data_IF_143853394064
#
_entry.id   IF_143853394064
#
_cell.length_a   1.000
_cell.length_b   1.000
_cell.length_c   1.000
_cell.angle_alpha   90.00
_cell.angle_beta   90.00
_cell.angle_gamma   90.00
#
_symmetry.space_group_name_H-M   'P 1'
#
loop_
_entity.id
_entity.type
_entity.pdbx_description
1 polymer ?
#
# COMPACT_ATOMS: atom_id res chain seq x y z
N UNK A 1 -5.23 7.75 -15.40
CA UNK A 1 -5.24 7.25 -14.93
C UNK A 1 -4.94 5.94 -15.37
N UNK A 2 -5.50 4.92 -15.68
CA UNK A 2 -5.53 3.92 -16.41
C UNK A 2 -4.00 3.78 -17.16
N UNK A 3 -3.08 4.62 -17.65
CA UNK A 3 -1.94 4.97 -17.93
C UNK A 3 -0.80 4.44 -17.09
N UNK A 4 -1.27 5.04 -15.80
CA UNK A 4 -0.53 5.24 -14.80
C UNK A 4 -0.23 3.70 -14.43
N UNK A 5 -1.39 3.30 -14.35
CA UNK A 5 -1.85 1.60 -13.54
C UNK A 5 -0.93 1.00 -14.96
N UNK A 6 -0.97 0.98 -16.01
CA UNK A 6 -0.83 0.06 -16.89
C UNK A 6 1.69 0.09 -16.91
N UNK A 7 1.59 1.55 -16.56
CA UNK A 7 2.73 2.29 -16.67
C UNK A 7 3.66 0.99 -15.76
N UNK A 8 3.07 1.13 -14.66
CA UNK A 8 3.70 0.21 -13.05
C UNK A 8 3.56 -1.24 -13.61
N UNK A 9 2.54 -1.13 -14.12
CA UNK A 9 2.11 -2.84 -14.48
C UNK A 9 3.43 -3.31 -15.35
N UNK A 10 3.79 -2.37 -16.52
CA UNK A 10 4.89 -2.86 -17.36
C UNK A 10 6.09 -3.36 -16.67
N UNK A 11 6.50 -2.04 -15.98
CA UNK A 11 7.63 -1.53 -14.65
C UNK A 11 7.70 -3.03 -14.54
N UNK A 12 7.00 -3.56 -13.66
CA UNK A 12 6.90 -5.53 -12.86
C UNK A 12 7.11 -6.13 -13.62
N UNK A 13 6.22 -6.35 -14.84
CA UNK A 13 6.31 -7.44 -15.65
C UNK A 13 7.50 -7.86 -16.58
N UNK A 14 8.50 -6.28 -16.74
CA UNK A 14 9.33 -6.21 -17.36
C UNK A 14 10.64 -6.73 -16.46
N UNK A 15 10.54 -7.05 -15.32
CA UNK A 15 11.37 -7.15 -13.93
C UNK A 15 10.79 -8.80 -12.89
N UNK A 16 9.66 -9.16 -13.81
CA UNK A 16 9.40 -10.93 -12.94
C UNK A 16 10.62 -11.68 -13.20
N UNK A 17 10.38 -12.37 -12.07
CA UNK A 17 11.31 -13.80 -11.89
C UNK A 17 9.98 -14.77 -11.13
N UNK A 18 10.05 -15.95 -11.59
CA UNK A 18 9.40 -16.51 -11.06
C UNK A 18 9.80 -17.78 -10.09
N UNK A 19 11.17 -17.55 -9.82
CA UNK A 19 11.94 -18.40 -8.81
C UNK A 19 11.67 -17.61 -7.65
N UNK A 20 11.55 -16.27 -7.52
CA UNK A 20 11.79 -15.41 -6.74
C UNK A 20 10.10 -15.30 -5.74
N UNK A 21 9.06 -15.05 -7.35
CA UNK A 21 7.60 -15.42 -6.75
C UNK A 21 6.84 -16.26 -6.08
N UNK A 22 7.75 -17.73 -6.24
CA UNK A 22 7.19 -18.76 -5.58
C UNK A 22 8.38 -18.75 -4.06
N UNK A 23 8.91 -18.23 -4.09
CA UNK A 23 9.72 -17.92 -3.06
C UNK A 23 8.92 -17.27 -1.76
N UNK A 24 8.77 -15.67 -2.82
CA UNK A 24 8.26 -14.65 -1.43
C UNK A 24 6.16 -15.52 -1.49
N UNK A 25 5.75 -16.04 -2.49
CA UNK A 25 4.50 -16.88 -2.30
C UNK A 25 4.60 -17.48 -1.38
N UNK A 26 5.54 -18.46 -0.87
CA UNK A 26 5.53 -19.48 -0.05
C UNK A 26 5.79 -18.39 1.49
N UNK A 27 6.58 -18.04 1.83
CA UNK A 27 7.20 -17.15 3.08
C UNK A 27 5.50 -16.25 3.28
N UNK A 28 4.78 -15.91 2.79
CA UNK A 28 3.42 -15.51 3.03
C UNK A 28 1.90 -16.68 3.06
N UNK A 29 2.56 -18.08 2.60
CA UNK A 29 1.73 -18.70 2.85
C UNK A 29 0.93 -18.86 2.02
N UNK A 30 1.01 -18.59 0.33
CA UNK A 30 0.87 -18.74 -0.63
C UNK A 30 -0.90 -17.91 -0.56
N UNK A 31 -1.30 -16.77 0.40
CA UNK A 31 -1.87 -15.73 0.51
C UNK A 31 -2.06 -15.04 -0.99
N UNK A 32 -0.84 -14.51 -1.66
CA UNK A 32 -0.90 -13.99 -2.61
C UNK A 32 0.02 -14.21 -3.98
N UNK A 33 -0.18 -13.73 -5.01
CA UNK A 33 0.81 -13.66 -6.22
C UNK A 33 1.71 -12.60 -6.06
N UNK A 34 2.73 -12.88 -6.81
CA UNK A 34 4.07 -12.43 -6.64
C UNK A 34 4.43 -11.97 -8.06
N UNK A 35 5.24 -11.14 -8.53
CA UNK A 35 5.98 -10.91 -9.56
C UNK A 35 6.95 -11.72 -9.62
N UNK A 36 7.66 -11.85 -8.22
CA UNK A 36 8.75 -12.24 -7.55
C UNK A 36 9.96 -11.04 -7.87
N UNK A 37 9.39 -9.86 -7.44
CA UNK A 37 10.28 -8.48 -6.91
C UNK A 37 10.79 -8.02 -6.09
N UNK A 38 11.95 -8.07 -5.24
CA UNK A 38 12.96 -8.12 -3.91
C UNK A 38 12.18 -6.49 -4.02
N UNK A 39 12.19 -6.31 -2.41
CA UNK A 39 11.59 -4.50 -1.96
C UNK A 39 12.50 -3.33 -2.63
N UNK A 40 14.03 -3.86 -2.17
CA UNK A 40 15.21 -2.89 -3.27
C UNK A 40 14.93 -2.89 -4.67
N UNK A 41 14.54 -4.14 -5.15
CA UNK A 41 14.53 -3.64 -6.51
C UNK A 41 13.21 -3.25 -7.02
N UNK A 42 12.73 -3.52 -6.73
CA UNK A 42 10.65 -3.03 -6.07
C UNK A 42 11.04 -1.38 -6.36
N UNK A 43 11.70 -0.87 -5.52
CA UNK A 43 11.49 0.27 -5.24
C UNK A 43 12.33 1.33 -6.06
N UNK A 44 13.44 0.90 -6.79
CA UNK A 44 14.05 1.62 -7.26
C UNK A 44 13.65 1.60 -8.82
N UNK A 45 12.32 0.39 -8.88
CA UNK A 45 12.05 0.25 -10.33
C UNK A 45 10.84 1.62 -10.23
N UNK A 46 10.20 2.32 -9.13
CA UNK A 46 9.18 3.44 -9.76
C UNK A 46 9.74 4.45 -8.92
N UNK A 47 10.78 4.73 -8.25
CA UNK A 47 11.32 6.16 -7.22
C UNK A 47 11.08 7.09 -8.44
N UNK A 48 11.41 7.33 -9.67
CA UNK A 48 11.34 8.42 -10.58
C UNK A 48 9.79 8.60 -10.67
N UNK A 49 9.23 7.79 -10.89
CA UNK A 49 7.70 8.08 -11.00
C UNK A 49 7.34 8.59 -9.70
N UNK A 50 7.71 8.04 -8.25
CA UNK A 50 7.15 8.72 -7.48
C UNK A 50 7.32 9.79 -7.40
N UNK A 51 8.55 10.53 -7.38
CA UNK A 51 8.87 12.04 -7.61
C UNK A 51 8.23 12.56 -8.26
N UNK A 52 7.95 12.23 -9.55
CA UNK A 52 7.17 12.58 -10.62
C UNK A 52 5.39 12.61 -10.05
N UNK A 53 5.06 12.16 -9.42
CA UNK A 53 3.63 12.23 -8.53
C UNK A 53 3.98 13.20 -7.39
N UNK A 54 4.65 12.91 -6.89
CA UNK A 54 4.68 14.33 -5.70
C UNK A 54 4.57 15.57 -5.75
N UNK A 55 5.32 15.70 -7.31
CA UNK A 55 4.58 17.17 -7.82
C UNK A 55 3.65 17.74 -8.15
N UNK A 56 2.66 16.99 -8.30
CA UNK A 56 0.83 16.89 -7.88
C UNK A 56 0.07 17.69 -7.14
N UNK A 57 0.91 17.29 -5.76
CA UNK A 57 0.53 17.67 -4.30
C UNK A 57 -0.65 17.41 -4.26
N UNK A 58 -1.28 16.14 -4.63
CA UNK A 58 -2.54 15.87 -4.58
C UNK A 58 -2.67 14.05 -5.09
N UNK A 59 -3.43 13.44 -3.94
CA UNK A 59 -3.14 11.60 -4.11
C UNK A 59 -3.88 11.50 -5.50
N UNK A 60 -3.28 10.68 -5.68
CA UNK A 60 -4.71 10.08 -6.74
C UNK A 60 -5.06 8.42 -6.33
N UNK A 61 -6.24 8.76 -5.55
CA UNK A 61 -6.61 7.75 -5.36
C UNK A 61 -7.38 6.88 -6.48
N UNK A 62 -7.75 7.03 -7.35
CA UNK A 62 -8.74 6.24 -8.26
C UNK A 62 -7.23 5.14 -8.76
N UNK A 63 -6.25 6.26 -9.16
CA UNK A 63 -4.93 5.44 -9.52
C UNK A 63 -4.67 4.32 -8.43
N UNK A 64 -4.79 5.08 -7.36
CA UNK A 64 -4.34 3.90 -6.23
C UNK A 64 -5.38 2.67 -6.08
N UNK A 65 -6.50 2.95 -6.11
CA UNK A 65 -7.51 1.96 -6.39
C UNK A 65 -7.55 0.50 -7.20
N UNK A 66 -7.00 1.11 -8.38
CA UNK A 66 -6.59 0.30 -9.74
C UNK A 66 -5.36 -0.66 -9.08
N UNK A 67 -4.28 -0.01 -8.55
CA UNK A 67 -3.47 -1.20 -8.09
C UNK A 67 -3.62 -1.65 -7.03
N UNK A 68 -4.17 -1.34 -6.11
CA UNK A 68 -4.98 -2.08 -4.73
C UNK A 68 -5.66 -3.34 -5.49
N UNK A 69 -6.27 -3.30 -6.11
CA UNK A 69 -7.38 -4.04 -6.84
C UNK A 69 -6.36 -5.39 -7.70
N UNK A 70 -5.21 -5.21 -7.95
CA UNK A 70 -4.44 -5.97 -8.77
C UNK A 70 -4.15 -7.24 -7.70
N UNK A 71 -4.35 -8.56 -8.71
CA UNK A 71 -4.09 -9.57 -7.57
C UNK A 71 -2.39 -10.06 -6.99
N UNK A 72 -1.19 -9.13 -7.64
CA UNK A 72 -0.02 -9.09 -7.48
C UNK A 72 0.52 -8.50 -6.29
N UNK A 73 0.90 -9.06 -5.13
CA UNK A 73 1.27 -8.14 -3.74
C UNK A 73 2.18 -7.02 -3.72
N UNK A 74 2.75 -7.35 -4.92
CA UNK A 74 3.77 -5.90 -5.18
C UNK A 74 3.00 -4.45 -5.83
N UNK A 75 1.44 -4.69 -5.72
CA UNK A 75 0.64 -3.70 -6.20
C UNK A 75 0.32 -2.82 -4.83
N UNK A 76 -0.12 -3.72 -4.17
CA UNK A 76 -0.53 -3.54 -2.39
C UNK A 76 1.19 -2.50 -1.88
N UNK A 77 2.05 -3.09 -2.10
CA UNK A 77 3.31 -2.61 -1.67
C UNK A 77 3.37 -1.25 -2.20
N UNK A 78 3.10 -1.23 -3.58
CA UNK A 78 3.38 0.14 -4.02
C UNK A 78 2.30 1.22 -3.51
N UNK A 79 1.40 1.00 -3.71
CA UNK A 79 0.25 1.73 -2.54
C UNK A 79 0.66 1.75 -1.66
N UNK A 80 1.34 1.36 -0.41
CA UNK A 80 2.23 1.73 1.04
C UNK A 80 3.33 2.77 0.77
N UNK A 81 3.96 2.20 -0.50
CA UNK A 81 4.97 3.34 -0.85
C UNK A 81 4.85 4.96 -1.12
N UNK A 82 3.67 4.84 -2.32
CA UNK A 82 2.98 6.14 -2.74
C UNK A 82 2.31 6.53 -1.33
N UNK A 83 1.94 6.22 -0.59
CA UNK A 83 1.01 6.97 0.36
C UNK A 83 2.28 7.57 1.61
N UNK A 84 3.27 6.38 1.44
CA UNK A 84 4.62 7.30 2.55
C UNK A 84 4.69 8.79 1.76
N UNK A 85 5.24 8.89 0.53
CA UNK A 85 5.25 9.19 0.01
C UNK A 85 4.96 10.66 0.01
N UNK A 86 3.65 10.64 0.06
CA UNK A 86 2.61 11.71 0.52
C UNK A 86 2.33 11.79 1.40
N UNK A 87 3.06 11.09 2.80
CA UNK A 87 2.68 11.11 4.08
C UNK A 87 2.19 12.93 4.79
N UNK A 88 2.75 14.05 4.32
CA UNK A 88 2.42 14.62 4.46
C UNK A 88 1.22 15.24 3.52
N UNK A 89 0.83 15.11 3.06
CA UNK A 89 -0.92 15.56 2.48
C UNK A 89 -1.77 14.48 2.54
N UNK A 90 -1.70 13.90 3.71
CA UNK A 90 -2.41 12.70 4.38
C UNK A 90 -3.47 13.33 5.53
N UNK A 91 -4.69 13.00 5.70
CA UNK A 91 -5.51 13.90 6.76
C UNK A 91 -6.62 12.98 6.88
N UNK A 92 -6.62 13.21 8.44
CA UNK A 92 -7.97 12.04 8.95
C UNK A 92 -8.87 11.91 7.83
N UNK A 93 -9.37 12.82 7.28
CA UNK A 93 -10.61 11.93 6.24
C UNK A 93 -9.76 11.15 5.43
N UNK A 94 -8.61 11.22 5.00
CA UNK A 94 -8.19 9.70 4.06
C UNK A 94 -8.07 8.80 4.93
N UNK A 95 -8.49 8.60 6.43
CA UNK A 95 -8.33 7.00 6.73
C UNK A 95 -9.24 5.93 6.54
N UNK A 96 -10.69 6.90 6.43
CA UNK A 96 -11.39 6.33 5.72
C UNK A 96 -11.27 5.66 4.12
N UNK A 97 -10.67 6.07 3.26
CA UNK A 97 -10.03 5.30 2.41
C UNK A 97 -9.06 4.64 2.94
N UNK A 98 -8.40 4.74 3.22
CA UNK A 98 -7.17 3.79 3.69
C UNK A 98 -7.80 2.60 4.40
N UNK A 99 -9.02 2.25 5.20
CA UNK A 99 -9.77 1.62 6.24
C UNK A 99 -9.74 0.36 4.74
N UNK A 100 -10.49 0.93 3.77
CA UNK A 100 -10.91 -0.23 2.62
C UNK A 100 -9.96 -0.69 2.06
N UNK A 101 -8.70 -0.40 1.86
CA UNK A 101 -7.42 -1.31 1.61
C UNK A 101 -7.45 -2.00 2.59
N UNK A 102 -7.17 -1.73 4.31
CA UNK A 102 -7.21 -2.42 5.45
C UNK A 102 -7.57 -3.64 5.17
N UNK A 103 -9.15 -3.60 4.86
CA UNK A 103 -9.81 -4.54 4.86
C UNK A 103 -9.90 -5.48 4.14
N UNK A 104 -9.27 -5.15 2.81
CA UNK A 104 -9.00 -6.02 1.40
C UNK A 104 -7.75 -6.49 1.42
N UNK A 105 -7.36 -7.82 1.05
CA UNK A 105 -6.08 -8.21 1.11
C UNK A 105 -5.18 -8.36 2.25
N UNK A 106 -5.77 -8.58 3.45
CA UNK A 106 -4.90 -8.35 4.89
C UNK A 106 -3.99 -9.45 5.08
N UNK A 107 -3.18 -8.78 5.70
CA UNK A 107 -1.69 -9.89 6.20
C UNK A 107 -0.63 -8.88 6.76
N UNK A 108 0.02 -9.59 7.63
CA UNK A 108 0.78 -8.80 8.59
C UNK A 108 1.45 -7.60 7.64
N UNK A 109 1.55 -7.84 6.59
CA UNK A 109 3.03 -6.68 5.82
C UNK A 109 2.07 -5.43 5.17
N UNK A 110 0.73 -5.39 5.30
CA UNK A 110 -0.01 -4.42 4.51
C UNK A 110 -0.53 -3.50 5.68
N UNK A 111 -0.92 -4.42 6.76
CA UNK A 111 -1.36 -3.67 7.89
C UNK A 111 -0.34 -2.99 9.01
N UNK A 112 1.20 -3.34 8.89
CA UNK A 112 1.90 -3.23 9.58
C UNK A 112 2.38 -1.73 8.76
N UNK A 113 2.07 -1.88 7.42
CA UNK A 113 2.30 -0.01 6.77
C UNK A 113 0.81 0.87 6.72
N UNK A 114 -0.01 0.54 7.20
CA UNK A 114 -1.23 1.45 7.28
C UNK A 114 -1.25 1.54 8.46
N UNK A 115 -0.76 0.75 9.65
CA UNK A 115 -0.38 1.38 11.19
C UNK A 115 0.72 2.18 10.97
N UNK A 116 1.90 2.44 10.43
CA UNK A 116 2.76 3.27 10.52
C UNK A 116 2.24 4.66 9.96
N UNK A 117 1.89 4.25 9.02
CA UNK A 117 0.97 5.74 8.17
C UNK A 117 -0.15 6.71 8.62
N UNK A 118 -0.88 5.86 9.37
CA UNK A 118 -2.33 6.28 10.07
C UNK A 118 -1.55 7.11 11.05
N UNK A 119 -0.87 6.02 12.15
CA UNK A 119 -0.32 6.65 13.33
C UNK A 119 0.97 8.04 13.30
N UNK A 120 1.42 8.11 12.07
CA UNK A 120 1.99 9.67 11.79
C UNK A 120 0.94 10.55 11.67
N UNK A 121 -0.35 10.30 10.85
CA UNK A 121 -1.48 11.41 10.83
C UNK A 121 -2.02 11.64 12.63
N UNK A 122 -2.04 11.13 12.82
CA UNK A 122 -1.94 11.02 14.61
C UNK A 122 -1.31 12.00 15.34
N UNK A 123 0.17 12.59 14.95
CA UNK A 123 0.83 13.10 15.47
C UNK A 123 0.17 14.23 15.40
N UNK A 124 -0.48 14.77 14.73
CA UNK A 124 -1.34 16.34 14.39
C UNK A 124 -2.60 16.35 14.21
N UNK A 125 -3.67 14.99 14.88
CA UNK A 125 -4.76 15.10 14.95
C UNK A 125 -5.18 13.79 16.03
N UNK A 126 -5.50 14.40 16.73
CA UNK A 126 -6.23 13.61 18.30
C UNK A 126 -7.11 12.94 17.67
N UNK A 127 -8.39 13.06 16.98
CA UNK A 127 -9.44 11.85 16.40
C UNK A 127 -8.55 10.80 16.02
N UNK A 128 -7.16 10.41 15.80
CA UNK A 128 -6.54 9.09 15.46
C UNK A 128 -6.65 8.61 16.70
N UNK A 129 -6.51 9.21 17.31
CA UNK A 129 -6.13 8.75 18.72
C UNK A 129 -7.51 8.04 19.32
N UNK A 130 -8.80 8.35 19.23
CA UNK A 130 -9.93 8.31 19.46
C UNK A 130 -10.55 6.78 18.64
N UNK A 131 -10.08 6.89 17.27
CA UNK A 131 -10.54 5.47 15.93
C UNK A 131 -9.74 4.73 16.32
N UNK A 132 -8.11 4.71 16.83
CA UNK A 132 -7.78 3.02 17.16
C UNK A 132 -8.00 3.02 18.29
N UNK A 133 -8.91 3.36 19.19
CA UNK A 133 -9.73 2.80 20.31
C UNK A 133 -10.30 2.35 19.75
N UNK A 134 -11.44 2.74 19.12
CA UNK A 134 -12.12 2.03 18.82
C UNK A 134 -11.95 0.97 17.79
N UNK A 135 -11.09 0.83 16.76
CA UNK A 135 -11.03 -0.15 15.85
C UNK A 135 -9.85 -1.46 17.24
N UNK A 136 -9.68 -0.97 18.08
CA UNK A 136 -9.04 -1.76 19.15
C UNK A 136 -10.25 -2.96 19.47
N UNK A 137 -11.45 -2.51 19.49
CA UNK A 137 -12.70 -3.52 19.88
C UNK A 137 -13.31 -3.88 18.44
N UNK A 138 -12.65 -3.96 17.38
CA UNK A 138 -13.20 -4.43 16.46
C UNK A 138 -13.50 -5.98 16.50
N UNK A 139 -14.37 -6.64 15.76
CA UNK A 139 -14.01 -7.93 15.44
C UNK A 139 -12.91 -7.78 14.51
N UNK A 140 -12.81 -7.20 13.63
CA UNK A 140 -11.83 -7.88 12.29
C UNK A 140 -10.42 -7.72 13.25
N UNK A 141 -10.01 -8.92 13.35
CA UNK A 141 -8.61 -9.15 13.82
C UNK A 141 -7.63 -8.16 13.54
N UNK A 142 -7.16 -8.23 12.39
CA UNK A 142 -6.11 -6.60 11.51
C UNK A 142 -6.33 -5.93 11.53
N UNK A 143 -8.07 -5.11 11.94
CA UNK A 143 -8.24 -3.89 12.25
C UNK A 143 -7.54 -3.47 13.56
N UNK A 144 -8.00 -4.29 14.50
CA UNK A 144 -7.07 -4.23 15.88
C UNK A 144 -5.55 -4.10 16.20
N UNK A 145 -5.17 -4.77 15.27
CA UNK A 145 -3.29 -4.61 14.76
C UNK A 145 -2.88 -3.49 14.85
#
# INVERSE_FOLDING_TARGET
MMDKYLYIKQLFENMQDQNQALSMAQYMKNKFVFYGIPTPQRRKLYKDFLKQQKKHKQIDWDFLDLCYQDSHREFQYFVCDYLKMFQNQLVYEDIQHMKVYIKDKQWWDSIDNFDTIIGQIGLTDQRVDDLMLEWSLDDDFWLRR
#
